data_IF_247316406915
#
_entry.id   IF_247316406915
#
_cell.length_a   1.000
_cell.length_b   1.000
_cell.length_c   1.000
_cell.angle_alpha   90.00
_cell.angle_beta   90.00
_cell.angle_gamma   90.00
#
_symmetry.space_group_name_H-M   'P 1'
#
loop_
_entity.id
_entity.type
_entity.pdbx_description
1 polymer ?
#
# COMPACT_ATOMS: atom_id res chain seq x y z
N UNK A 1 -26.66 7.16 12.33
CA UNK A 1 -27.96 5.75 12.29
C UNK A 1 -28.24 5.70 13.89
N UNK A 2 -27.05 4.44 14.19
CA UNK A 2 -27.34 3.73 15.47
C UNK A 2 -27.38 4.84 16.46
N UNK A 3 -26.52 5.77 17.01
CA UNK A 3 -26.48 6.57 17.71
C UNK A 3 -27.73 7.50 18.32
N UNK A 4 -28.74 7.89 17.03
CA UNK A 4 -30.17 7.94 16.68
C UNK A 4 -31.01 6.87 17.94
N UNK A 5 -31.26 6.31 17.03
CA UNK A 5 -31.74 4.90 17.79
C UNK A 5 -31.76 4.74 19.20
N UNK A 6 -30.48 5.06 19.74
CA UNK A 6 -29.46 4.22 20.91
C UNK A 6 -30.74 5.63 21.65
N UNK A 7 -30.47 6.95 21.62
CA UNK A 7 -30.71 7.96 22.01
C UNK A 7 -32.52 7.80 22.27
N UNK A 8 -33.81 7.27 21.15
CA UNK A 8 -34.72 6.69 21.66
C UNK A 8 -35.11 5.83 22.24
N UNK A 9 -34.08 4.74 22.17
CA UNK A 9 -34.22 3.66 23.23
C UNK A 9 -34.28 4.02 24.80
N UNK A 10 -33.56 5.17 24.97
CA UNK A 10 -33.41 5.61 26.19
C UNK A 10 -34.49 6.42 27.02
N UNK A 11 -35.17 7.36 25.55
CA UNK A 11 -36.20 7.91 26.28
C UNK A 11 -37.53 6.79 26.45
N UNK A 12 -37.38 5.85 25.62
CA UNK A 12 -38.28 4.60 25.86
C UNK A 12 -38.06 3.65 27.71
N UNK A 13 -37.21 4.21 28.22
CA UNK A 13 -37.03 3.93 29.09
C UNK A 13 -37.81 4.70 29.94
N UNK A 14 -37.45 5.83 30.13
CA UNK A 14 -37.96 6.61 31.03
C UNK A 14 -39.12 6.86 31.43
N UNK A 15 -39.84 6.95 30.11
CA UNK A 15 -41.25 6.76 30.01
C UNK A 15 -41.84 5.05 30.16
N UNK A 16 -40.72 3.94 30.25
CA UNK A 16 -41.55 2.91 31.23
C UNK A 16 -41.57 2.51 32.77
N UNK A 17 -40.15 3.62 32.59
CA UNK A 17 -39.68 3.50 34.20
C UNK A 17 -41.16 4.49 35.33
N UNK A 18 -41.58 5.55 34.45
CA UNK A 18 -42.27 6.35 35.31
C UNK A 18 -44.06 5.60 35.32
N UNK A 19 -44.21 4.60 34.76
CA UNK A 19 -45.29 3.59 34.62
C UNK A 19 -45.26 2.19 35.40
N UNK A 20 -44.18 1.54 35.69
CA UNK A 20 -43.55 0.92 36.43
C UNK A 20 -43.73 1.38 37.81
N UNK A 21 -42.73 2.32 38.50
CA UNK A 21 -42.81 2.74 39.78
C UNK A 21 -43.66 2.81 40.35
N UNK A 22 -45.11 2.93 40.46
CA UNK A 22 -46.45 2.53 41.07
C UNK A 22 -46.83 1.06 41.64
N UNK A 23 -46.23 -0.44 40.48
CA UNK A 23 -46.65 -1.55 40.70
C UNK A 23 -45.34 -2.87 41.10
N UNK A 24 -44.46 -2.80 41.12
CA UNK A 24 -43.60 -3.84 41.57
C UNK A 24 -41.73 -3.81 41.91
N UNK A 25 -41.34 -4.40 42.47
CA UNK A 25 -39.85 -4.12 42.91
C UNK A 25 -38.99 -5.10 42.38
N UNK A 26 -39.62 -6.25 41.76
CA UNK A 26 -38.78 -7.52 40.78
C UNK A 26 -38.57 -6.56 39.31
N UNK A 27 -39.69 -5.91 38.78
CA UNK A 27 -39.70 -5.31 37.72
C UNK A 27 -38.75 -4.48 37.35
N UNK A 28 -38.95 -3.10 38.44
CA UNK A 28 -37.97 -2.58 38.40
C UNK A 28 -36.54 -3.37 38.52
N UNK A 29 -35.64 -4.58 39.04
CA UNK A 29 -34.78 -4.97 39.18
C UNK A 29 -34.08 -5.01 37.47
N UNK A 30 -35.24 -5.42 36.91
CA UNK A 30 -34.75 -6.51 35.47
C UNK A 30 -34.81 -5.41 34.79
N UNK A 31 -35.40 -4.51 34.78
CA UNK A 31 -35.37 -3.06 33.74
C UNK A 31 -34.38 -2.36 34.71
N UNK A 32 -33.66 -2.52 35.29
CA UNK A 32 -31.87 -1.77 35.49
C UNK A 32 -31.38 -2.76 34.85
N UNK A 33 -31.46 -4.15 35.06
CA UNK A 33 -30.95 -5.11 34.03
C UNK A 33 -30.59 -4.77 32.66
N UNK A 34 -31.37 -4.70 31.98
CA UNK A 34 -31.95 -4.48 31.05
C UNK A 34 -31.12 -3.33 31.11
N UNK A 35 -31.27 -1.55 30.98
CA UNK A 35 -30.35 -0.54 31.20
C UNK A 35 -29.04 -0.49 31.04
N UNK A 36 -28.54 -1.69 31.72
CA UNK A 36 -27.12 -2.26 31.65
C UNK A 36 -26.84 -2.72 30.61
N UNK A 37 -27.54 -3.76 30.60
CA UNK A 37 -27.32 -4.46 29.23
C UNK A 37 -27.35 -3.46 28.04
N UNK A 38 -28.37 -2.80 27.98
CA UNK A 38 -28.48 -2.26 26.62
C UNK A 38 -27.07 -0.46 26.49
N UNK A 39 -26.70 -0.72 27.66
CA UNK A 39 -25.08 0.64 27.88
C UNK A 39 -24.23 -0.13 27.62
N UNK A 40 -24.15 -1.33 27.89
CA UNK A 40 -22.66 -2.34 27.22
C UNK A 40 -22.62 -2.49 26.12
N UNK A 41 -24.00 -2.62 25.13
CA UNK A 41 -24.19 -3.10 24.12
C UNK A 41 -23.80 -1.74 22.94
N UNK A 42 -24.16 -0.44 23.83
CA UNK A 42 -23.82 0.92 23.05
C UNK A 42 -22.36 1.05 22.81
N UNK A 43 -21.77 0.44 24.35
CA UNK A 43 -19.97 0.93 24.40
C UNK A 43 -19.55 -0.13 23.76
N UNK A 44 -20.05 -1.47 23.72
CA UNK A 44 -19.38 -2.26 22.47
C UNK A 44 -19.41 -1.89 20.96
N UNK A 45 -20.93 -1.22 20.49
CA UNK A 45 -21.08 -0.48 18.94
C UNK A 45 -20.16 0.56 19.06
N UNK A 46 -19.26 1.81 19.45
CA UNK A 46 -18.92 2.78 19.59
C UNK A 46 -17.53 2.50 20.12
N UNK A 47 -16.84 1.12 20.12
CA UNK A 47 -16.02 1.05 20.64
C UNK A 47 -15.16 0.09 19.12
N UNK A 48 -16.47 -0.71 18.57
CA UNK A 48 -16.27 -0.91 17.52
C UNK A 48 -16.18 -0.22 16.24
N UNK A 49 -17.04 0.78 16.35
CA UNK A 49 -16.79 2.10 15.42
C UNK A 49 -15.46 2.85 14.98
N UNK A 50 -14.91 3.50 16.54
CA UNK A 50 -13.60 3.35 16.80
C UNK A 50 -12.42 2.71 16.21
N UNK A 51 -12.25 1.65 16.52
CA UNK A 51 -11.15 0.55 15.96
C UNK A 51 -11.14 0.60 14.64
N UNK A 52 -12.69 0.33 14.22
CA UNK A 52 -13.10 0.34 12.68
C UNK A 52 -12.19 1.94 11.86
N UNK A 53 -12.51 2.63 12.34
CA UNK A 53 -11.87 4.17 11.80
C UNK A 53 -10.50 4.00 11.95
N UNK A 54 -10.09 3.31 13.24
CA UNK A 54 -8.46 3.49 13.54
C UNK A 54 -7.95 2.65 12.68
N UNK A 55 -8.37 1.41 12.10
CA UNK A 55 -7.60 0.28 10.80
C UNK A 55 -7.92 0.80 9.67
N UNK A 56 -9.17 1.48 9.70
CA UNK A 56 -9.28 2.08 8.18
C UNK A 56 -8.12 3.29 7.72
N UNK A 57 -7.79 4.00 8.80
CA UNK A 57 -6.61 5.00 9.11
C UNK A 57 -5.54 4.52 8.81
N UNK A 58 -4.88 3.57 9.53
CA UNK A 58 -3.89 2.40 9.79
C UNK A 58 -3.81 2.28 8.04
N UNK A 59 -4.97 1.44 7.74
CA UNK A 59 -4.19 0.70 6.02
C UNK A 59 -4.60 1.51 5.34
N UNK A 60 -5.58 2.82 4.91
CA UNK A 60 -5.60 4.03 4.17
C UNK A 60 -3.78 4.59 4.05
N UNK A 61 -3.01 5.06 4.83
CA UNK A 61 -1.61 5.22 5.29
C UNK A 61 -0.74 4.87 4.88
N UNK A 62 -0.78 3.13 4.62
CA UNK A 62 0.04 2.56 4.37
C UNK A 62 -0.29 1.75 3.23
N UNK A 63 -1.66 1.71 2.51
CA UNK A 63 -1.93 1.71 0.84
C UNK A 63 -1.24 2.42 0.26
N UNK A 64 -1.47 4.08 0.85
CA UNK A 64 -0.50 5.24 -0.32
C UNK A 64 -0.06 5.30 -0.46
N UNK A 65 1.13 4.04 1.05
CA UNK A 65 2.58 4.13 0.39
C UNK A 65 3.45 2.92 -0.09
N UNK A 66 2.30 2.05 -0.64
CA UNK A 66 2.91 1.20 -1.79
C UNK A 66 3.22 1.10 -2.77
N UNK A 67 4.03 2.56 -2.93
CA UNK A 67 5.43 2.16 -4.04
C UNK A 67 6.25 1.01 -3.90
N UNK A 68 6.88 0.74 -2.22
CA UNK A 68 7.75 0.21 -2.19
C UNK A 68 7.40 -0.94 -0.96
N UNK A 69 7.05 -2.33 -1.67
CA UNK A 69 6.70 -3.11 -1.10
C UNK A 69 5.80 -3.64 0.41
N UNK A 70 5.17 -5.19 0.22
CA UNK A 70 4.41 -4.81 1.55
C UNK A 70 5.24 -4.92 2.55
N UNK A 71 5.24 -4.52 3.74
CA UNK A 71 5.75 -4.30 4.76
C UNK A 71 5.36 -5.70 5.89
N UNK A 72 6.36 -6.07 5.91
CA UNK A 72 5.89 -7.43 7.33
C UNK A 72 5.13 -6.76 8.34
N UNK A 73 5.43 -5.65 9.04
CA UNK A 73 5.26 -5.32 10.58
C UNK A 73 3.54 -4.95 10.36
N UNK A 74 3.11 -4.42 9.01
CA UNK A 74 1.81 -4.39 8.50
C UNK A 74 0.71 -5.65 8.52
N UNK A 75 1.42 -6.48 8.13
CA UNK A 75 0.83 -7.76 7.47
C UNK A 75 0.73 -8.38 9.95
N UNK A 76 1.45 -8.28 10.78
CA UNK A 76 1.50 -8.40 11.57
C UNK A 76 0.63 -7.66 12.69
N UNK A 77 0.50 -5.93 12.21
CA UNK A 77 -0.62 -5.39 13.09
C UNK A 77 -2.27 -5.60 12.46
N UNK A 78 -2.26 -5.88 11.00
CA UNK A 78 -3.52 -6.69 10.50
C UNK A 78 -3.97 -7.93 11.09
N UNK A 79 -3.27 -8.80 11.46
CA UNK A 79 -3.38 -9.96 12.20
C UNK A 79 -3.84 -9.90 13.63
N UNK A 80 -3.18 -8.92 14.37
CA UNK A 80 -3.05 -8.44 15.81
C UNK A 80 -4.94 -7.93 15.73
N UNK A 81 -5.36 -7.45 14.46
CA UNK A 81 -6.44 -6.13 14.50
C UNK A 81 -7.40 -7.50 14.38
N UNK A 82 -7.22 -8.48 13.71
CA UNK A 82 -8.34 -9.54 13.58
C UNK A 82 -8.63 -10.17 14.39
N UNK A 83 -7.45 -10.38 15.11
CA UNK A 83 -8.03 -11.26 16.88
C UNK A 83 -8.52 -10.44 17.71
N UNK A 84 -8.03 -9.07 17.83
CA UNK A 84 -8.79 -8.50 19.01
C UNK A 84 -10.41 -7.95 18.14
N UNK A 85 -10.90 -8.21 16.79
CA UNK A 85 -11.88 -7.95 16.42
C UNK A 85 -12.78 -9.22 16.73
N UNK A 86 -12.27 -10.29 16.22
CA UNK A 86 -12.65 -11.86 16.66
C UNK A 86 -12.82 -11.71 18.26
N UNK A 87 -12.41 -11.60 19.28
CA UNK A 87 -12.79 -10.91 20.53
C UNK A 87 -14.27 -10.59 21.15
N UNK A 88 -13.93 -9.70 20.29
CA UNK A 88 -14.86 -8.31 20.72
C UNK A 88 -16.32 -8.73 19.82
N UNK A 89 -16.14 -9.98 18.87
CA UNK A 89 -17.59 -9.90 18.37
C UNK A 89 -18.08 -11.03 19.01
N UNK A 90 -16.94 -11.95 19.59
CA UNK A 90 -17.74 -13.04 20.43
C UNK A 90 -17.80 -12.40 22.32
N UNK A 91 -17.59 -11.43 22.36
CA UNK A 91 -17.76 -10.87 23.77
C UNK A 91 -19.31 -9.82 23.43
N UNK A 92 -19.76 -9.60 22.23
CA UNK A 92 -21.26 -8.67 21.76
C UNK A 92 -21.74 -9.82 21.40
N UNK A 93 -21.69 -10.63 20.63
CA UNK A 93 -22.51 -12.31 20.44
C UNK A 93 -22.58 -13.11 22.23
N UNK A 94 -21.98 -12.73 23.12
CA UNK A 94 -22.80 -13.57 24.28
C UNK A 94 -23.49 -12.20 25.41
N UNK A 95 -23.33 -10.73 25.29
CA UNK A 95 -23.83 -9.72 25.59
C UNK A 95 -24.98 -10.02 25.07
N UNK A 96 -25.51 -10.23 23.44
CA UNK A 96 -26.56 -10.14 22.88
C UNK A 96 -27.34 -11.34 23.19
N UNK A 97 -26.61 -12.73 23.57
CA UNK A 97 -27.74 -14.06 23.96
C UNK A 97 -28.10 -13.92 25.08
N UNK A 98 -27.66 -13.23 26.27
CA UNK A 98 -27.71 -12.43 27.50
C UNK A 98 -29.03 -11.90 27.06
N UNK A 99 -28.71 -10.59 26.81
CA UNK A 99 -30.19 -9.69 26.40
C UNK A 99 -31.02 -10.21 25.84
N UNK A 100 -31.09 -10.89 25.06
CA UNK A 100 -32.38 -11.57 24.16
C UNK A 100 -32.92 -13.11 25.30
N UNK A 101 -31.98 -13.44 26.20
CA UNK A 101 -32.93 -14.37 27.10
C UNK A 101 -33.59 -13.57 28.02
N UNK A 102 -32.96 -12.92 28.31
CA UNK A 102 -33.71 -11.48 29.91
C UNK A 102 -34.59 -11.02 29.32
N UNK A 103 -34.98 -10.33 28.04
CA UNK A 103 -35.89 -10.17 27.56
C UNK A 103 -37.15 -11.14 27.19
N UNK A 104 -36.53 -12.67 26.68
CA UNK A 104 -37.47 -13.44 26.64
C UNK A 104 -38.36 -13.82 28.04
N UNK A 105 -37.30 -13.78 28.90
CA UNK A 105 -37.80 -13.35 30.61
C UNK A 105 -39.35 -12.72 31.09
N UNK A 106 -38.22 -11.57 30.64
CA UNK A 106 -39.60 -10.21 30.97
C UNK A 106 -40.84 -10.18 30.58
N UNK A 107 -40.94 -10.53 29.04
CA UNK A 107 -42.12 -11.20 27.91
C UNK A 107 -42.78 -12.27 28.51
N UNK A 108 -42.54 -13.45 29.01
CA UNK A 108 -42.99 -14.10 29.97
C UNK A 108 -43.99 -13.41 31.44
N UNK A 109 -42.86 -12.91 32.05
CA UNK A 109 -43.89 -12.54 33.34
C UNK A 109 -44.89 -11.41 33.22
N UNK A 110 -44.96 -10.50 32.06
CA UNK A 110 -45.52 -9.34 32.19
C UNK A 110 -46.80 -9.53 31.29
N UNK A 111 -46.61 -10.64 30.39
CA UNK A 111 -48.23 -10.86 29.49
C UNK A 111 -48.11 -9.64 28.30
N UNK A 112 -49.20 -10.17 27.43
CA UNK A 112 -49.20 -8.83 26.41
C UNK A 112 -49.81 -7.80 26.30
N UNK A 113 -49.89 -6.89 27.89
CA UNK A 113 -50.52 -5.98 28.43
C UNK A 113 -49.60 -4.76 27.97
N UNK A 114 -48.52 -4.43 28.29
CA UNK A 114 -47.27 -3.89 27.55
C UNK A 114 -47.07 -3.11 26.41
N UNK A 115 -47.74 -3.00 25.23
CA UNK A 115 -47.15 -2.41 24.06
C UNK A 115 -45.97 -1.46 24.64
N UNK A 116 -45.08 -1.00 24.91
CA UNK A 116 -43.91 -0.32 25.13
C UNK A 116 -43.12 -1.26 25.31
N UNK A 117 -43.53 -2.44 25.77
CA UNK A 117 -42.34 -2.91 26.36
C UNK A 117 -42.04 -4.28 25.18
N UNK A 118 -43.19 -4.37 24.38
CA UNK A 118 -42.70 -5.17 23.08
C UNK A 118 -42.13 -4.11 22.08
N UNK A 119 -42.38 -2.89 22.21
CA UNK A 119 -41.56 -2.34 20.84
C UNK A 119 -40.62 -2.05 21.65
N UNK A 120 -40.04 -2.34 22.90
CA UNK A 120 -38.77 -1.79 22.95
C UNK A 120 -37.71 -3.28 22.51
N UNK A 121 -38.52 -4.56 23.01
CA UNK A 121 -37.63 -6.09 22.30
C UNK A 121 -37.49 -6.15 20.89
N UNK A 122 -38.63 -5.52 20.07
CA UNK A 122 -38.49 -5.25 18.60
C UNK A 122 -37.08 -4.61 18.52
N UNK A 123 -36.36 -3.22 18.72
CA UNK A 123 -35.92 -2.53 18.46
C UNK A 123 -34.63 -2.83 19.43
N UNK A 124 -34.61 -3.34 20.66
CA UNK A 124 -33.32 -4.16 20.89
C UNK A 124 -32.70 -5.73 20.68
N UNK A 125 -33.76 -6.30 19.75
CA UNK A 125 -33.30 -7.39 18.89
C UNK A 125 -33.26 -7.02 17.80
N UNK A 126 -33.39 -5.68 16.89
CA UNK A 126 -33.19 -5.42 16.00
C UNK A 126 -31.72 -4.72 15.74
N UNK A 127 -31.53 -3.64 17.07
CA UNK A 127 -30.13 -3.44 17.42
C UNK A 127 -29.24 -4.43 17.55
N UNK A 128 -29.31 -5.78 18.18
CA UNK A 128 -28.88 -6.64 18.95
C UNK A 128 -28.18 -7.61 16.98
N UNK A 129 -29.26 -7.65 16.32
CA UNK A 129 -28.78 -8.29 15.39
C UNK A 129 -28.05 -7.08 14.30
N UNK A 130 -28.48 -5.87 13.86
CA UNK A 130 -27.24 -5.04 13.82
C UNK A 130 -25.92 -5.23 14.09
N UNK A 131 -26.01 -5.11 14.73
CA UNK A 131 -24.35 -5.46 15.28
C UNK A 131 -23.90 -6.64 15.50
N UNK A 132 -24.46 -7.60 15.55
CA UNK A 132 -23.87 -9.27 15.15
C UNK A 132 -23.72 -8.93 13.63
N UNK A 133 -24.73 -8.22 12.92
CA UNK A 133 -24.56 -8.38 11.41
C UNK A 133 -23.33 -7.44 11.02
N UNK A 134 -23.01 -6.58 11.22
CA UNK A 134 -21.82 -5.62 11.01
C UNK A 134 -20.61 -6.13 11.42
N UNK A 135 -20.67 -6.89 12.63
CA UNK A 135 -18.89 -7.32 13.01
C UNK A 135 -18.84 -8.56 12.07
N UNK A 136 -19.16 -9.40 11.93
CA UNK A 136 -19.22 -10.68 11.26
C UNK A 136 -18.86 -10.20 9.74
N UNK A 137 -19.83 -9.08 9.17
CA UNK A 137 -19.41 -8.49 7.70
C UNK A 137 -17.78 -7.85 7.55
N UNK A 138 -17.52 -7.56 8.96
CA UNK A 138 -16.71 -6.86 9.10
C UNK A 138 -15.42 -8.16 9.02
N UNK A 139 -15.45 -8.66 10.13
CA UNK A 139 -14.01 -9.76 10.31
C UNK A 139 -14.35 -10.40 9.02
N UNK A 140 -15.44 -11.27 7.64
CA UNK A 140 -14.99 -11.65 6.78
C UNK A 140 -14.42 -10.94 5.87
N UNK A 141 -14.81 -9.40 5.78
CA UNK A 141 -13.78 -8.35 4.78
C UNK A 141 -12.33 -8.62 5.44
N UNK A 142 -11.97 -8.28 6.78
CA UNK A 142 -10.62 -8.21 6.96
C UNK A 142 -9.59 -9.32 6.25
N UNK A 143 -10.49 -10.66 7.04
CA UNK A 143 -10.23 -12.14 6.57
C UNK A 143 -9.61 -12.08 4.89
N UNK A 144 -10.59 -11.80 4.64
CA UNK A 144 -10.65 -11.81 2.57
C UNK A 144 -9.10 -10.53 2.38
N UNK A 145 -9.44 -9.13 2.89
CA UNK A 145 -7.91 -8.67 2.64
C UNK A 145 -6.71 -9.20 2.82
N UNK A 146 -6.96 -10.28 4.31
CA UNK A 146 -5.72 -10.84 4.67
C UNK A 146 -5.17 -11.79 3.59
N UNK A 147 -6.05 -12.16 3.43
CA UNK A 147 -5.93 -13.48 2.07
C UNK A 147 -5.02 -12.88 0.80
N UNK A 148 -5.56 -11.69 0.24
CA UNK A 148 -4.85 -11.02 -0.79
C UNK A 148 -3.58 -10.90 -0.02
N UNK A 149 -3.78 -9.91 0.80
CA UNK A 149 -1.67 -9.77 1.06
C UNK A 149 -1.39 -10.83 1.24
N UNK A 150 -1.65 -12.07 1.85
CA UNK A 150 -0.87 -13.09 2.09
C UNK A 150 -0.37 -13.99 0.46
N UNK A 151 -1.56 -13.54 -0.28
CA UNK A 151 -1.01 -13.83 -2.07
C UNK A 151 0.11 -12.83 -2.75
N UNK A 152 -0.18 -11.54 -2.28
CA UNK A 152 0.77 -10.72 -2.44
C UNK A 152 1.79 -10.66 -2.46
N UNK A 153 1.96 -11.17 -0.86
CA UNK A 153 3.67 -11.78 -0.28
C UNK A 153 3.83 -12.62 -1.08
N UNK A 154 3.28 -13.88 -1.05
CA UNK A 154 3.98 -15.18 -1.88
C UNK A 154 4.28 -14.92 -3.52
N UNK A 155 3.72 -13.93 -4.13
CA UNK A 155 3.68 -13.32 -5.17
C UNK A 155 5.07 -12.89 -5.31
N UNK A 156 5.44 -11.76 -4.68
CA UNK A 156 6.72 -10.98 -4.43
C UNK A 156 7.79 -11.72 -3.90
N UNK A 157 7.16 -12.79 -2.96
CA UNK A 157 8.54 -14.26 -2.53
C UNK A 157 9.27 -15.24 -3.89
N UNK A 158 8.30 -15.29 -4.39
CA UNK A 158 8.31 -16.04 -5.42
C UNK A 158 8.96 -15.28 -7.07
N UNK A 159 8.66 -13.92 -7.15
CA UNK A 159 9.21 -13.32 -7.95
C UNK A 159 10.87 -13.04 -7.56
N UNK A 160 11.30 -13.08 -6.45
CA UNK A 160 12.58 -12.91 -5.61
C UNK A 160 13.57 -14.14 -6.03
N UNK A 161 12.85 -15.09 -5.84
CA UNK A 161 13.58 -16.40 -6.22
C UNK A 161 13.52 -17.09 -8.10
N UNK A 162 12.70 -16.47 -8.96
CA UNK A 162 12.54 -16.54 -9.86
C UNK A 162 13.72 -15.69 -10.36
N UNK A 163 13.95 -14.26 -10.24
CA UNK A 163 14.70 -13.34 -10.32
C UNK A 163 16.50 -13.97 -9.79
N UNK A 164 16.70 -14.89 -8.50
CA UNK A 164 17.97 -15.50 -8.15
C UNK A 164 17.82 -16.38 -9.22
N UNK A 165 17.20 -17.69 -9.53
CA UNK A 165 17.37 -18.77 -10.95
C UNK A 165 17.42 -18.05 -11.79
N UNK A 166 17.11 -16.93 -12.33
CA UNK A 166 17.07 -16.26 -13.46
C UNK A 166 18.94 -15.40 -13.68
N UNK A 167 19.26 -15.14 -12.50
CA UNK A 167 20.97 -14.48 -12.30
C UNK A 167 21.75 -16.27 -12.46
N UNK A 168 20.89 -17.17 -11.78
CA UNK A 168 22.37 -18.34 -11.24
C UNK A 168 22.02 -19.32 -13.34
N UNK A 169 21.37 -18.88 -13.59
CA UNK A 169 21.32 -19.49 -15.21
C UNK A 169 21.54 -18.00 -16.30
N UNK A 170 21.98 -17.65 -15.86
CA UNK A 170 23.16 -16.57 -16.95
C UNK A 170 25.03 -16.80 -15.95
N UNK A 171 24.50 -16.73 -14.80
CA UNK A 171 25.98 -16.60 -14.01
C UNK A 171 27.22 -18.01 -13.72
N UNK A 172 25.96 -18.91 -14.29
CA UNK A 172 26.38 -20.63 -14.45
C UNK A 172 27.20 -20.96 -15.53
N UNK A 173 26.51 -20.53 -16.52
CA UNK A 173 27.30 -20.97 -18.37
C UNK A 173 28.59 -19.66 -17.88
N UNK A 174 28.25 -18.45 -17.82
CA UNK A 174 28.99 -17.41 -17.65
C UNK A 174 30.66 -17.74 -16.17
N UNK A 175 30.64 -18.07 -15.06
CA UNK A 175 31.72 -19.24 -14.61
C UNK A 175 32.26 -19.90 -14.95
N UNK A 176 31.58 -21.17 -15.64
CA UNK A 176 32.03 -22.61 -16.30
C UNK A 176 33.06 -21.77 -17.73
N UNK A 177 32.51 -20.86 -18.55
CA UNK A 177 33.07 -20.64 -19.78
C UNK A 177 34.28 -19.46 -19.29
N UNK A 178 34.53 -18.68 -18.25
CA UNK A 178 35.52 -18.53 -17.36
C UNK A 178 36.52 -19.67 -16.66
N UNK A 179 36.05 -20.32 -16.43
CA UNK A 179 36.85 -21.48 -15.87
C UNK A 179 37.83 -22.74 -16.65
N UNK A 180 36.72 -22.72 -17.95
CA UNK A 180 37.60 -23.30 -19.18
C UNK A 180 38.41 -22.71 -19.74
N UNK A 181 38.34 -21.01 -20.04
CA UNK A 181 39.16 -20.13 -20.28
C UNK A 181 40.66 -20.40 -19.51
N UNK A 182 40.22 -20.32 -18.42
CA UNK A 182 41.50 -20.25 -17.19
C UNK A 182 42.23 -21.37 -17.48
N UNK A 183 41.73 -22.63 -18.03
CA UNK A 183 42.27 -23.97 -18.20
C UNK A 183 43.44 -24.09 -19.16
N UNK A 184 42.74 -23.38 -20.39
CA UNK A 184 43.23 -23.56 -21.75
C UNK A 184 44.42 -22.87 -22.58
N UNK A 185 45.07 -22.22 -22.14
CA UNK A 185 45.68 -21.01 -22.75
C UNK A 185 47.16 -20.63 -22.18
N UNK A 186 48.09 -20.73 -23.16
CA UNK A 186 49.60 -20.40 -23.35
C UNK A 186 49.59 -18.77 -23.35
N UNK A 187 50.13 -18.24 -22.23
CA UNK A 187 49.70 -16.78 -22.29
C UNK A 187 49.75 -15.68 -23.13
N UNK A 188 50.72 -16.42 -24.46
CA UNK A 188 50.85 -15.02 -25.42
C UNK A 188 49.48 -14.87 -26.49
N UNK A 189 48.47 -16.04 -26.53
CA UNK A 189 47.35 -15.56 -27.04
C UNK A 189 46.09 -14.73 -26.36
N UNK A 190 46.35 -14.94 -24.97
CA UNK A 190 45.15 -14.52 -24.08
C UNK A 190 44.83 -13.39 -24.29
N UNK A 191 45.35 -12.24 -25.47
CA UNK A 191 44.73 -11.12 -25.20
C UNK A 191 43.62 -10.98 -26.03
N UNK A 192 43.90 -11.55 -27.47
CA UNK A 192 42.71 -11.71 -27.91
C UNK A 192 41.71 -12.35 -27.37
N UNK A 193 42.13 -14.06 -26.99
CA UNK A 193 40.60 -14.38 -26.42
C UNK A 193 40.08 -13.71 -25.07
N UNK A 194 41.08 -13.02 -24.07
CA UNK A 194 40.56 -11.89 -23.03
C UNK A 194 39.20 -10.87 -23.57
N UNK A 195 39.87 -10.76 -24.14
CA UNK A 195 39.22 -9.47 -24.94
C UNK A 195 37.52 -10.25 -25.71
N UNK A 196 38.10 -11.47 -26.16
CA UNK A 196 36.50 -12.01 -26.53
C UNK A 196 35.39 -12.33 -25.62
N UNK A 197 36.39 -13.05 -24.57
CA UNK A 197 35.59 -13.63 -23.55
C UNK A 197 34.90 -12.59 -22.47
N UNK A 198 35.72 -11.13 -22.62
CA UNK A 198 34.47 -9.83 -22.13
C UNK A 198 33.48 -9.56 -23.11
N UNK A 199 33.79 -9.33 -24.25
CA UNK A 199 32.85 -9.09 -24.92
C UNK A 199 31.76 -9.90 -25.05
N UNK A 200 31.76 -11.27 -24.46
CA UNK A 200 30.79 -12.02 -24.23
C UNK A 200 30.18 -12.03 -22.76
N UNK A 201 30.90 -11.88 -21.90
CA UNK A 201 30.45 -11.33 -20.81
C UNK A 201 29.42 -9.76 -20.94
N UNK A 202 29.70 -8.98 -21.15
CA UNK A 202 29.25 -7.44 -21.33
C UNK A 202 28.27 -8.30 -22.42
N UNK A 203 27.77 -8.73 -23.41
CA UNK A 203 26.83 -9.51 -24.23
C UNK A 203 25.74 -9.65 -23.82
N UNK A 204 26.14 -10.97 -22.99
CA UNK A 204 24.82 -11.89 -22.23
C UNK A 204 25.30 -10.56 -21.22
N UNK A 205 25.30 -9.63 -20.01
CA UNK A 205 25.05 -8.77 -19.20
C UNK A 205 24.17 -7.74 -19.60
N UNK A 206 23.96 -7.71 -20.49
CA UNK A 206 22.95 -6.46 -21.89
C UNK A 206 21.80 -7.38 -22.09
N UNK A 207 21.95 -8.55 -21.71
CA UNK A 207 20.64 -9.13 -22.81
C UNK A 207 19.89 -9.09 -21.61
N UNK A 208 20.81 -9.44 -19.97
CA UNK A 208 20.31 -9.85 -18.85
C UNK A 208 19.91 -8.58 -18.26
N UNK A 209 20.74 -7.66 -17.95
CA UNK A 209 19.78 -6.01 -17.78
C UNK A 209 18.72 -5.64 -18.73
N UNK A 210 18.27 -5.63 -19.95
CA UNK A 210 17.49 -5.51 -20.77
C UNK A 210 16.24 -6.41 -20.71
N UNK A 211 16.32 -7.63 -20.42
CA UNK A 211 15.27 -8.09 -19.93
C UNK A 211 14.89 -8.16 -18.13
N UNK A 212 15.71 -7.83 -17.70
CA UNK A 212 15.19 -7.17 -16.21
C UNK A 212 14.62 -5.88 -16.26
N UNK A 213 15.17 -4.64 -16.89
CA UNK A 213 14.25 -3.66 -17.76
C UNK A 213 12.74 -3.84 -17.96
N UNK A 214 12.70 -4.78 -18.90
CA UNK A 214 11.41 -4.78 -19.79
C UNK A 214 10.54 -5.55 -18.69
N UNK A 215 11.04 -6.37 -17.85
CA UNK A 215 9.84 -6.79 -16.47
C UNK A 215 9.75 -5.80 -15.82
N UNK A 216 10.58 -5.19 -15.31
CA UNK A 216 10.39 -3.72 -14.42
C UNK A 216 9.49 -2.23 -14.90
N UNK A 217 9.81 -2.50 -16.20
CA UNK A 217 8.75 -1.72 -16.95
C UNK A 217 7.30 -1.97 -17.23
N UNK A 218 6.96 -3.54 -17.43
CA UNK A 218 5.55 -4.20 -17.55
C UNK A 218 4.86 -4.26 -15.93
N UNK A 219 5.97 -4.62 -15.28
CA UNK A 219 5.46 -4.40 -13.58
C UNK A 219 4.80 -2.94 -13.86
N UNK A 220 5.58 -2.01 -13.44
CA UNK A 220 5.43 -0.28 -13.53
C UNK A 220 3.98 -0.28 -14.09
N UNK A 221 3.46 -0.99 -15.27
CA UNK A 221 2.24 -0.32 -15.92
C UNK A 221 1.34 -0.27 -15.41
N UNK A 222 1.21 -1.30 -14.76
CA UNK A 222 0.27 -1.84 -13.27
C UNK A 222 -0.66 -0.69 -12.45
N UNK A 223 0.16 0.37 -12.38
CA UNK A 223 -0.34 1.36 -11.14
C UNK A 223 0.56 2.40 -10.95
N UNK A 224 -0.47 3.49 -11.76
CA UNK A 224 0.21 4.92 -11.20
C UNK A 224 -0.43 6.03 -12.20
N UNK A 225 -1.23 6.86 -12.19
CA UNK A 225 -1.64 7.98 -12.55
C UNK A 225 -1.02 9.68 -12.77
N UNK A 226 0.00 9.59 -11.93
CA UNK A 226 1.15 10.75 -12.26
C UNK A 226 2.04 11.11 -13.41
N UNK A 227 1.74 11.68 -13.60
CA UNK A 227 2.09 11.89 -15.51
C UNK A 227 3.17 12.45 -15.56
N UNK A 228 3.28 13.69 -14.56
CA UNK A 228 4.53 14.41 -14.46
C UNK A 228 5.87 14.11 -14.30
N UNK A 229 5.81 12.85 -13.35
CA UNK A 229 7.11 12.27 -13.40
C UNK A 229 8.13 10.92 -14.24
N UNK A 230 7.06 10.94 -15.29
CA UNK A 230 7.62 9.97 -16.54
C UNK A 230 8.52 10.69 -17.45
N UNK A 231 8.63 11.86 -17.22
CA UNK A 231 8.98 12.74 -19.02
C UNK A 231 10.54 13.03 -18.49
N UNK A 232 11.37 13.13 -17.07
CA UNK A 232 12.10 13.05 -16.92
C UNK A 232 13.22 11.80 -16.62
N UNK A 233 12.35 10.55 -16.18
CA UNK A 233 12.76 9.50 -15.91
C UNK A 233 12.68 8.79 -17.25
N UNK A 234 11.94 9.19 -18.46
CA UNK A 234 12.45 8.34 -19.75
C UNK A 234 13.52 9.08 -20.26
N UNK A 235 13.81 10.32 -20.43
CA UNK A 235 15.02 10.79 -21.01
C UNK A 235 16.16 10.11 -20.21
N UNK A 236 16.18 10.21 -18.84
CA UNK A 236 17.26 9.81 -18.27
C UNK A 236 17.48 8.25 -18.88
N UNK A 237 16.66 7.15 -18.92
CA UNK A 237 16.39 5.71 -19.57
C UNK A 237 17.28 5.72 -21.07
N UNK A 238 16.83 6.86 -21.91
CA UNK A 238 17.01 6.99 -23.02
C UNK A 238 18.60 7.04 -22.96
N UNK A 239 19.06 7.96 -22.39
CA UNK A 239 20.98 7.82 -22.10
C UNK A 239 21.48 7.29 -21.90
N UNK A 240 20.62 6.47 -21.08
CA UNK A 240 21.10 4.74 -20.47
C UNK A 240 21.61 4.37 -21.74
N UNK A 241 20.01 3.99 -22.29
CA UNK A 241 19.76 3.03 -23.15
C UNK A 241 21.00 3.09 -24.46
N UNK A 242 21.34 3.99 -25.11
CA UNK A 242 22.36 4.94 -25.83
C UNK A 242 23.63 4.71 -25.94
N UNK A 243 24.08 4.88 -24.32
CA UNK A 243 25.47 4.58 -23.90
C UNK A 243 25.64 3.39 -23.68
N UNK A 244 24.23 2.06 -23.33
CA UNK A 244 24.81 1.06 -23.56
C UNK A 244 24.66 0.10 -25.17
N UNK A 245 23.59 0.66 -25.96
CA UNK A 245 24.34 0.28 -27.48
C UNK A 245 25.62 0.24 -28.18
N UNK A 246 26.18 2.14 -27.60
CA UNK A 246 27.51 2.59 -28.13
C UNK A 246 28.66 1.42 -27.20
N UNK A 247 28.80 0.48 -26.67
CA UNK A 247 29.85 -0.01 -25.41
C UNK A 247 29.09 -1.37 -26.47
N UNK A 248 28.12 -1.77 -26.60
CA UNK A 248 27.51 -2.70 -27.23
C UNK A 248 28.17 -3.18 -28.94
N UNK A 249 28.28 -1.96 -29.52
CA UNK A 249 28.79 -2.03 -30.92
C UNK A 249 30.04 -1.79 -30.72
N UNK A 250 31.11 -0.91 -30.15
CA UNK A 250 32.08 -1.02 -29.83
C UNK A 250 32.79 -2.50 -29.31
N UNK A 251 32.37 -3.08 -28.66
CA UNK A 251 32.72 -4.43 -28.55
C UNK A 251 32.49 -5.74 -29.71
N UNK A 252 31.11 -5.31 -30.72
CA UNK A 252 31.32 -6.17 -31.85
C UNK A 252 32.29 -5.87 -32.94
N UNK A 253 31.77 -4.57 -32.80
CA UNK A 253 33.38 -3.95 -33.84
C UNK A 253 34.48 -4.82 -33.57
N UNK A 254 34.99 -4.72 -32.18
CA UNK A 254 36.11 -5.50 -31.99
C UNK A 254 36.38 -6.42 -32.10
N UNK A 255 35.23 -7.99 -31.98
CA UNK A 255 35.29 -8.81 -32.32
C UNK A 255 35.43 -9.39 -33.39
N UNK A 256 35.10 -8.87 -34.68
CA UNK A 256 34.69 -8.73 -35.92
C UNK A 256 35.81 -8.75 -37.26
N UNK A 257 36.50 -7.40 -36.25
CA UNK A 257 37.55 -6.74 -37.54
C UNK A 257 38.73 -6.40 -36.63
N UNK A 258 39.05 -5.92 -36.09
CA UNK A 258 40.22 -5.54 -35.23
C UNK A 258 40.25 -4.82 -34.08
N UNK A 259 40.59 -5.65 -32.96
CA UNK A 259 40.26 -4.94 -31.14
C UNK A 259 40.42 -3.71 -31.58
N UNK A 260 41.99 -3.05 -31.60
CA UNK A 260 42.39 -1.85 -31.73
C UNK A 260 41.34 -0.66 -32.48
N UNK A 261 40.23 -1.03 -33.35
CA UNK A 261 39.50 -0.21 -33.98
C UNK A 261 37.84 -0.33 -32.41
N UNK A 262 37.39 -1.20 -32.01
CA UNK A 262 36.86 -1.21 -31.21
C UNK A 262 37.32 -0.46 -30.21
N UNK A 263 38.56 -0.49 -29.49
CA UNK A 263 38.65 0.32 -28.44
C UNK A 263 38.47 1.84 -28.64
N UNK A 264 39.15 2.53 -29.92
CA UNK A 264 39.17 3.60 -30.47
C UNK A 264 37.75 4.12 -30.33
N UNK A 265 37.11 3.09 -30.98
CA UNK A 265 35.47 3.52 -31.18
C UNK A 265 34.52 3.97 -29.15
N UNK A 266 35.47 2.45 -28.19
CA UNK A 266 35.11 3.10 -27.40
C UNK A 266 35.47 4.32 -26.56
N UNK A 267 37.11 4.95 -26.76
CA UNK A 267 37.17 5.57 -26.24
C UNK A 267 36.30 6.90 -26.46
N UNK A 268 36.29 6.80 -27.84
CA UNK A 268 35.64 8.23 -28.51
C UNK A 268 33.93 8.44 -27.62
N UNK A 269 33.64 7.26 -27.55
CA UNK A 269 32.29 7.54 -27.19
C UNK A 269 32.30 8.13 -25.58
N UNK A 270 33.17 7.47 -25.04
CA UNK A 270 33.20 7.53 -23.53
C UNK A 270 33.73 9.11 -23.45
N UNK A 271 34.82 9.17 -24.39
CA UNK A 271 35.49 10.64 -24.24
C UNK A 271 34.30 11.93 -24.43
N UNK A 272 33.87 11.38 -25.80
CA UNK A 272 32.25 12.39 -25.77
C UNK A 272 31.33 12.27 -24.88
N UNK A 273 30.84 11.54 -23.98
CA UNK A 273 29.49 11.29 -22.68
C UNK A 273 30.44 12.43 -21.96
N UNK A 274 31.58 12.45 -20.82
CA UNK A 274 32.29 12.65 -20.67
C UNK A 274 32.69 14.06 -20.65
N UNK A 275 32.65 14.67 -21.96
CA UNK A 275 32.54 16.10 -22.45
C UNK A 275 31.24 16.52 -21.94
N UNK A 276 30.38 15.71 -22.75
CA UNK A 276 28.56 16.29 -22.95
C UNK A 276 28.33 16.38 -21.23
N UNK A 277 28.89 15.52 -20.33
CA UNK A 277 28.57 15.80 -18.91
C UNK A 277 28.92 16.65 -18.25
N UNK A 278 30.69 17.18 -18.35
CA UNK A 278 31.22 18.22 -17.93
C UNK A 278 30.57 19.53 -18.59
N UNK A 279 30.02 19.55 -19.57
CA UNK A 279 29.85 20.81 -20.22
C UNK A 279 28.50 20.79 -19.87
N UNK A 280 27.24 19.93 -20.26
CA UNK A 280 26.09 19.57 -20.03
C UNK A 280 25.29 19.81 -18.46
N UNK A 281 26.11 19.93 -17.71
CA UNK A 281 25.59 19.79 -15.79
C UNK A 281 25.56 21.34 -16.15
N UNK A 282 27.12 21.91 -16.24
CA UNK A 282 26.59 23.51 -16.15
C UNK A 282 25.39 24.20 -16.70
N UNK A 283 25.65 23.84 -17.87
CA UNK A 283 24.10 24.55 -18.54
C UNK A 283 22.94 23.95 -18.00
N UNK A 284 22.52 22.66 -17.64
CA UNK A 284 21.36 22.39 -16.89
C UNK A 284 21.18 23.24 -15.58
N UNK A 285 22.14 23.40 -15.01
CA UNK A 285 22.52 24.22 -14.01
C UNK A 285 21.61 25.95 -14.05
N UNK A 286 22.68 26.26 -14.82
CA UNK A 286 22.39 27.99 -15.14
C UNK A 286 20.70 27.70 -15.40
N UNK A 287 20.00 26.74 -16.46
CA UNK A 287 18.92 26.74 -16.79
C UNK A 287 18.23 26.86 -15.40
N UNK A 288 18.30 25.59 -14.71
CA UNK A 288 17.59 25.73 -13.16
C UNK A 288 17.61 27.38 -12.51
N UNK A 289 18.81 27.53 -12.49
CA UNK A 289 18.99 29.00 -12.17
C UNK A 289 17.85 29.92 -12.68
N UNK A 290 17.86 30.59 -14.11
CA UNK A 290 17.25 31.36 -14.52
C UNK A 290 15.66 31.13 -14.78
N UNK A 291 15.17 29.48 -14.70
CA UNK A 291 13.76 29.45 -14.59
C UNK A 291 13.71 29.26 -12.80
N UNK A 292 14.30 29.56 -12.11
CA UNK A 292 14.04 29.57 -10.63
C UNK A 292 13.74 31.53 -9.97
N UNK A 293 14.53 32.08 -10.66
CA UNK A 293 14.64 33.39 -10.45
C UNK A 293 13.17 34.06 -11.53
N UNK A 294 12.76 33.35 -12.71
CA UNK A 294 11.83 33.75 -13.49
C UNK A 294 10.49 33.29 -12.45
N UNK A 295 10.30 32.37 -11.99
CA UNK A 295 9.24 32.02 -11.29
C UNK A 295 9.20 33.20 -10.03
N UNK A 296 10.56 33.21 -9.24
CA UNK A 296 9.79 34.20 -8.51
C UNK A 296 9.66 35.69 -8.87
N UNK A 297 10.44 36.21 -9.95
CA UNK A 297 9.94 37.46 -10.63
C UNK A 297 8.13 37.46 -11.09
N UNK A 298 7.20 36.23 -11.32
CA UNK A 298 6.24 35.88 -11.65
C UNK A 298 5.18 36.37 -10.30
N UNK A 299 5.85 35.41 -9.31
CA UNK A 299 4.86 35.07 -7.78
C UNK A 299 4.92 36.42 -7.51
N UNK A 300 6.17 37.44 -7.31
CA UNK A 300 6.18 38.91 -7.18
C UNK A 300 5.04 39.77 -7.19
N UNK A 301 4.81 39.56 -9.11
CA UNK A 301 3.59 40.33 -9.67
C UNK A 301 2.71 39.99 -8.87
N UNK A 302 2.11 38.62 -8.89
CA UNK A 302 0.81 38.27 -8.55
C UNK A 302 0.61 39.18 -6.72
N UNK A 303 1.85 38.86 -6.04
CA UNK A 303 1.38 39.59 -4.75
C UNK A 303 1.19 41.37 -4.65
N UNK A 304 1.51 41.64 -5.80
CA UNK A 304 1.78 43.53 -5.99
C UNK A 304 -0.08 43.88 -6.48
N UNK A 305 -0.35 42.67 -7.60
CA UNK A 305 -1.83 43.14 -8.10
C UNK A 305 -3.00 42.84 -6.81
N UNK A 306 -2.92 41.84 -5.86
CA UNK A 306 -3.37 41.59 -4.81
C UNK A 306 -4.03 43.23 -4.22
N UNK A 307 -2.55 43.47 -3.69
CA UNK A 307 -2.52 44.87 -2.46
C UNK A 307 -2.74 46.04 -3.44
N UNK A 308 -3.09 46.50 -4.77
CA UNK A 308 -3.40 47.27 -5.34
C UNK A 308 -4.98 47.20 -5.57
N UNK A 309 -6.11 46.41 -5.25
CA UNK A 309 -7.15 46.10 -5.27
C UNK A 309 -7.59 45.91 -3.83
N UNK A 310 -7.28 46.40 -2.85
CA UNK A 310 -7.78 46.45 -1.36
C UNK A 310 -7.94 47.84 -1.16
N UNK A 311 -7.05 49.12 -1.60
CA UNK A 311 -6.50 50.19 -1.55
C UNK A 311 -7.58 50.86 -2.48
N UNK A 312 -8.80 50.65 -2.95
CA UNK A 312 -9.37 51.54 -4.24
C UNK A 312 -11.04 51.08 -3.71
N UNK A 313 -11.69 50.57 -2.27
CA UNK A 313 -12.34 50.20 -1.92
C UNK A 313 -12.69 50.74 -0.77
N UNK A 314 -11.61 51.75 -0.35
CA UNK A 314 -11.99 52.69 1.25
C UNK A 314 -11.91 54.03 0.53
#
# INVERSE_FOLDING_TARGET
MLVQRLLFIERSYENIGNHIADQDISAQQELVLLRICHATLLICSQSLDRTWISCKQVLDRTVDQEGTGVNPLLLKAISKWIHLYDEMNREISEVAVVTDSLLSMLLLEHGPSMMPLRRLDVELRGVCGDVNRRSSSLSTRLQSRLQLFDMSRNISESSSLWLLSLLASIFLPLSLASSLLSMQTRLVDLHYLLYDFCGVIIFFGTIAIVFITLLKSISNKKGSVHGVFRVKQRTILAWIILQWMLILTSFLVGMIKEMVVGLKILGYGTGGMVGLLVVGAPLNYLGDLIGKDEKRRAAARIRADDHGFGAKME
#
